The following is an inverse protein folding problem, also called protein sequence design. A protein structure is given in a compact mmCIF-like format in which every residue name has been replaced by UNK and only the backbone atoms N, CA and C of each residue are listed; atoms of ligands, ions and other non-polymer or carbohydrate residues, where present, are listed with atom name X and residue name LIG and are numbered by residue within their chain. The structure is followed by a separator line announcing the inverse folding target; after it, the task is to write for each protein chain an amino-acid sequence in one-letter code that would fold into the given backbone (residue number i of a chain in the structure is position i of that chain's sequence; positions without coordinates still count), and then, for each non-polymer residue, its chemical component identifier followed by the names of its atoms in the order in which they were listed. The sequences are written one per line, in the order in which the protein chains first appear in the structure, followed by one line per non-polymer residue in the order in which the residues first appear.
data_IF_406843571628
#
_entry.id   IF_406843571628
#
_cell.length_a   1.000
_cell.length_b   1.000
_cell.length_c   1.000
_cell.angle_alpha   90.00
_cell.angle_beta   90.00
_cell.angle_gamma   90.00
#
_symmetry.space_group_name_H-M   'P 1'
#
loop_
_entity.id
_entity.type
_entity.pdbx_description
1 polymer ?
#
# COMPACT_ATOMS: atom_id res chain seq x y z
N UNK A 1 -34.28 20.97 -72.23
CA UNK A 1 -35.51 19.97 -72.02
C UNK A 1 -34.76 19.59 -70.44
N UNK A 2 -35.55 19.78 -69.51
CA UNK A 2 -37.08 20.01 -69.27
C UNK A 2 -37.01 21.09 -68.05
N UNK A 3 -38.39 21.92 -68.27
CA UNK A 3 -38.94 22.85 -66.95
C UNK A 3 -39.26 22.06 -65.81
N UNK A 4 -39.27 22.54 -64.57
CA UNK A 4 -40.21 22.73 -63.91
C UNK A 4 -40.37 23.00 -62.34
N UNK A 5 -40.14 24.84 -62.03
CA UNK A 5 -39.84 25.20 -60.48
C UNK A 5 -41.63 24.69 -59.89
N UNK A 6 -41.73 25.51 -58.76
CA UNK A 6 -42.54 25.31 -57.37
C UNK A 6 -42.57 23.98 -56.17
N UNK A 7 -42.98 24.83 -55.20
CA UNK A 7 -43.14 25.96 -54.46
C UNK A 7 -43.01 26.12 -53.33
N UNK A 8 -42.71 27.00 -52.53
CA UNK A 8 -43.18 27.81 -51.16
C UNK A 8 -43.75 26.70 -50.44
N UNK A 9 -43.16 27.07 -49.01
CA UNK A 9 -43.64 27.14 -47.96
C UNK A 9 -42.69 28.32 -46.80
N UNK A 10 -43.35 29.12 -47.19
CA UNK A 10 -43.10 30.28 -45.71
C UNK A 10 -43.57 30.05 -44.60
N UNK A 11 -43.24 29.97 -43.48
CA UNK A 11 -44.16 29.47 -42.35
C UNK A 11 -43.25 30.29 -41.10
N UNK A 12 -43.95 31.45 -41.32
CA UNK A 12 -44.16 32.41 -40.80
C UNK A 12 -43.11 32.56 -39.26
N UNK A 13 -42.26 33.67 -38.99
CA UNK A 13 -41.98 33.95 -37.99
C UNK A 13 -43.15 34.19 -36.80
N UNK A 14 -42.87 33.73 -35.86
CA UNK A 14 -43.62 33.77 -34.61
C UNK A 14 -42.74 34.18 -33.52
N UNK A 15 -42.95 35.19 -33.12
CA UNK A 15 -42.00 35.86 -31.71
C UNK A 15 -41.49 34.99 -30.82
N UNK A 16 -40.27 35.72 -30.60
CA UNK A 16 -40.11 35.69 -29.04
C UNK A 16 -41.22 35.28 -27.32
N UNK A 17 -40.78 34.56 -26.80
CA UNK A 17 -40.39 35.04 -25.44
C UNK A 17 -39.69 33.40 -24.94
N UNK A 18 -38.52 33.85 -24.11
CA UNK A 18 -37.81 32.66 -23.70
C UNK A 18 -38.21 33.26 -22.49
N UNK A 19 -38.69 31.95 -21.54
CA UNK A 19 -39.00 31.84 -19.97
C UNK A 19 -37.66 31.39 -19.18
N UNK A 20 -37.14 32.58 -18.60
CA UNK A 20 -36.29 32.15 -17.67
C UNK A 20 -37.22 31.22 -16.60
N UNK A 21 -35.98 30.57 -15.95
CA UNK A 21 -36.78 30.23 -14.19
C UNK A 21 -37.14 28.39 -14.63
N UNK A 22 -36.79 27.69 -13.91
CA UNK A 22 -35.79 27.53 -12.70
C UNK A 22 -34.67 26.32 -12.45
N UNK A 23 -33.16 26.77 -11.84
CA UNK A 23 -32.50 25.77 -11.61
C UNK A 23 -33.25 24.94 -10.08
N UNK A 24 -33.57 24.29 -10.49
CA UNK A 24 -33.58 22.91 -9.44
C UNK A 24 -32.71 22.90 -8.92
N UNK A 25 -32.45 23.39 -7.68
CA UNK A 25 -31.59 22.65 -7.13
C UNK A 25 -32.58 21.90 -5.88
N UNK A 26 -32.23 20.33 -6.40
CA UNK A 26 -32.84 19.53 -5.51
C UNK A 26 -31.17 18.89 -4.62
N UNK A 27 -31.58 19.49 -3.20
CA UNK A 27 -30.82 19.50 -2.18
C UNK A 27 -31.37 17.65 -2.01
N UNK A 28 -30.26 16.99 -1.40
CA UNK A 28 -30.89 15.18 -1.44
C UNK A 28 -30.79 14.55 0.14
N UNK A 29 -31.18 13.51 0.46
CA UNK A 29 -30.31 12.98 1.56
C UNK A 29 -29.01 11.95 1.23
N UNK A 30 -28.34 12.57 1.81
CA UNK A 30 -26.51 12.08 1.60
C UNK A 30 -26.40 10.74 2.25
N UNK A 31 -25.46 9.92 1.92
CA UNK A 31 -24.96 8.76 3.28
C UNK A 31 -25.72 7.56 1.82
N UNK A 32 -25.06 7.04 0.78
CA UNK A 32 -24.50 5.97 0.59
C UNK A 32 -22.91 5.88 0.46
N UNK A 33 -21.91 6.31 1.56
CA UNK A 33 -20.80 5.79 1.65
C UNK A 33 -21.15 4.33 1.99
N UNK A 34 -20.79 3.45 0.99
CA UNK A 34 -20.63 2.21 0.70
C UNK A 34 -19.04 1.47 2.18
N UNK A 35 -19.53 0.27 2.39
CA UNK A 35 -18.16 0.22 3.19
C UNK A 35 -16.94 0.66 3.12
N UNK A 36 -16.59 2.02 3.86
CA UNK A 36 -15.21 1.83 3.39
C UNK A 36 -14.47 0.95 4.02
N UNK A 37 -13.69 0.10 3.35
CA UNK A 37 -12.98 -0.43 3.65
C UNK A 37 -11.97 0.00 4.44
N UNK A 38 -12.08 -0.36 5.61
CA UNK A 38 -11.00 0.77 6.43
C UNK A 38 -9.52 0.15 6.01
N UNK A 39 -8.38 1.13 5.83
CA UNK A 39 -6.85 0.54 5.45
C UNK A 39 -6.90 -0.25 7.01
N UNK A 40 -5.80 -1.37 6.22
CA UNK A 40 -5.13 -1.81 7.30
C UNK A 40 -4.05 -1.00 8.00
N UNK A 41 -3.67 -1.37 9.06
CA UNK A 41 -2.44 -1.20 9.82
C UNK A 41 -1.28 -0.78 8.41
N UNK A 42 -1.08 -1.88 8.30
CA UNK A 42 0.15 -2.36 7.41
C UNK A 42 0.05 -1.52 6.19
N UNK A 43 -1.01 -1.54 5.97
CA UNK A 43 -1.45 -0.64 4.24
C UNK A 43 -1.22 0.85 4.89
N UNK A 44 -1.42 1.47 5.30
CA UNK A 44 -1.12 2.75 6.37
C UNK A 44 0.11 3.41 6.01
N UNK A 45 1.06 2.37 7.50
CA UNK A 45 2.58 2.09 7.07
C UNK A 45 2.89 2.38 5.96
N UNK A 46 2.70 1.25 4.70
CA UNK A 46 3.21 1.45 3.98
C UNK A 46 2.96 2.60 2.84
N UNK A 47 1.97 2.98 2.67
CA UNK A 47 2.01 4.34 2.55
C UNK A 47 2.56 5.61 2.44
N UNK A 48 2.81 5.64 4.04
CA UNK A 48 3.27 7.00 4.21
C UNK A 48 4.69 6.95 4.72
N UNK A 49 4.95 5.74 4.67
CA UNK A 49 6.85 5.70 4.71
C UNK A 49 7.08 5.06 3.90
N UNK A 50 7.23 3.61 3.57
CA UNK A 50 7.80 2.90 2.82
C UNK A 50 8.54 3.70 1.05
N UNK A 51 6.90 4.30 0.89
CA UNK A 51 6.84 4.95 -0.98
C UNK A 51 7.59 5.97 -0.51
N UNK A 52 8.17 6.84 0.38
CA UNK A 52 8.68 8.05 0.38
C UNK A 52 10.03 8.16 -0.39
N UNK A 53 10.97 7.18 -0.12
CA UNK A 53 12.41 6.92 -0.73
C UNK A 53 12.25 6.14 -2.08
N UNK A 54 11.77 4.94 -2.09
CA UNK A 54 10.98 3.99 -3.50
C UNK A 54 10.00 3.84 -3.69
N UNK A 55 9.92 3.41 -5.13
CA UNK A 55 8.31 3.44 -5.90
C UNK A 55 8.20 1.57 -5.15
N UNK A 56 7.25 1.13 -5.82
CA UNK A 56 6.68 0.04 -5.55
C UNK A 56 7.69 -1.27 -6.52
N UNK A 57 8.16 -0.85 -7.53
CA UNK A 57 9.18 -1.77 -8.50
C UNK A 57 10.39 -2.71 -7.34
N UNK A 58 10.28 -2.08 -5.98
CA UNK A 58 11.48 -2.40 -4.76
C UNK A 58 11.10 -4.23 -5.04
N UNK A 59 10.07 -4.78 -5.37
CA UNK A 59 8.80 -5.52 -5.03
C UNK A 59 9.41 -6.65 -5.96
N UNK A 60 9.89 -6.25 -7.15
CA UNK A 60 9.57 -7.54 -8.41
C UNK A 60 10.92 -7.24 -9.18
N UNK A 61 11.83 -6.33 -9.12
CA UNK A 61 12.95 -5.99 -9.67
C UNK A 61 13.94 -7.15 -9.58
N UNK A 62 14.28 -7.10 -10.40
CA UNK A 62 15.74 -8.81 -10.80
C UNK A 62 16.67 -8.60 -9.86
N UNK A 63 16.96 -7.90 -8.86
CA UNK A 63 17.76 -8.03 -7.50
C UNK A 63 16.76 -7.81 -6.43
N UNK A 64 15.44 -8.38 -6.37
CA UNK A 64 15.09 -8.13 -4.90
C UNK A 64 16.03 -9.04 -3.66
N UNK A 65 15.61 -9.24 -2.47
CA UNK A 65 16.35 -9.71 -1.31
C UNK A 65 15.33 -10.51 -0.77
N UNK A 66 14.17 -10.25 -0.76
CA UNK A 66 12.77 -11.16 -0.28
C UNK A 66 12.66 -12.34 -0.98
N UNK A 67 12.84 -13.60 -0.55
CA UNK A 67 12.45 -14.56 -1.16
C UNK A 67 11.68 -15.49 -0.57
N UNK A 68 11.16 -15.98 0.93
CA UNK A 68 10.38 -16.01 1.76
C UNK A 68 9.64 -14.92 2.72
N UNK A 69 8.62 -15.50 3.51
CA UNK A 69 8.02 -14.89 4.89
C UNK A 69 9.29 -13.94 5.73
N UNK A 70 10.61 -14.79 6.16
CA UNK A 70 10.94 -14.44 7.19
C UNK A 70 12.47 -13.42 6.77
N UNK A 71 12.74 -13.52 5.40
CA UNK A 71 13.55 -11.80 4.41
C UNK A 71 12.66 -11.22 4.52
N UNK A 72 10.79 -11.07 4.13
CA UNK A 72 10.61 -9.93 3.61
C UNK A 72 10.01 -9.26 5.23
N UNK A 73 10.30 -9.65 6.13
CA UNK A 73 10.00 -9.43 7.97
C UNK A 73 11.17 -8.79 7.86
N UNK A 74 12.55 -9.52 7.70
CA UNK A 74 13.92 -8.51 7.85
C UNK A 74 14.09 -7.47 7.17
N UNK A 75 13.46 -7.62 5.98
CA UNK A 75 13.93 -6.23 4.97
C UNK A 75 13.11 -5.01 5.63
N UNK A 76 11.49 -5.33 6.08
CA UNK A 76 10.72 -4.58 6.88
C UNK A 76 11.48 -3.75 8.15
N UNK A 77 12.02 -4.55 8.21
CA UNK A 77 12.27 -4.34 9.96
C UNK A 77 14.16 -3.43 10.07
N UNK A 78 14.63 -4.06 8.70
CA UNK A 78 15.94 -3.18 8.49
C UNK A 78 15.42 -1.74 7.95
N UNK A 79 14.44 -1.49 7.05
CA UNK A 79 14.00 -0.29 6.63
C UNK A 79 13.31 0.51 7.18
N UNK A 80 12.47 -0.02 8.24
CA UNK A 80 12.09 1.18 9.74
C UNK A 80 13.33 1.55 10.31
N UNK A 81 14.21 0.70 10.36
CA UNK A 81 15.32 1.19 10.93
C UNK A 81 16.07 2.32 10.61
N UNK A 82 16.37 2.10 8.91
CA UNK A 82 17.08 3.12 8.13
C UNK A 82 16.55 4.31 8.24
N UNK A 83 14.92 4.92 8.42
CA UNK A 83 14.23 5.25 8.48
C UNK A 83 13.92 6.14 9.22
N UNK A 84 14.61 5.69 10.98
CA UNK A 84 14.52 5.55 12.24
C UNK A 84 12.98 6.41 12.59
N UNK A 85 11.92 4.71 12.40
CA UNK A 85 10.50 5.27 12.32
C UNK A 85 10.21 4.68 13.89
N UNK A 86 11.27 3.78 14.39
CA UNK A 86 10.68 3.35 15.72
C UNK A 86 9.50 2.30 16.08
N UNK A 87 9.52 1.72 14.73
CA UNK A 87 7.93 0.96 14.87
C UNK A 87 8.73 -0.20 15.84
N UNK A 88 7.17 -0.47 16.34
CA UNK A 88 7.21 -2.51 17.64
C UNK A 88 7.19 -3.49 16.46
N UNK A 89 7.90 -4.56 16.73
CA UNK A 89 7.30 -6.15 16.06
C UNK A 89 5.88 -6.17 14.97
N UNK A 90 4.91 -5.36 16.19
CA UNK A 90 3.46 -5.61 15.45
C UNK A 90 3.36 -5.08 13.66
N UNK A 91 4.15 -3.28 14.53
CA UNK A 91 3.62 -2.96 12.95
C UNK A 91 4.94 -3.28 12.03
N UNK A 92 5.89 -3.39 12.46
CA UNK A 92 6.97 -4.58 11.47
C UNK A 92 6.08 -5.72 10.67
N UNK A 93 5.16 -7.18 11.87
CA UNK A 93 4.66 -7.82 11.16
C UNK A 93 3.12 -7.43 10.35
N UNK A 94 2.67 -6.10 10.63
CA UNK A 94 1.27 -5.90 10.28
C UNK A 94 1.94 -5.04 8.56
N UNK A 95 3.10 -4.59 8.66
CA UNK A 95 3.41 -4.26 7.69
C UNK A 95 3.58 -5.35 6.43
N UNK A 96 4.50 -6.05 7.20
CA UNK A 96 5.09 -7.45 6.15
C UNK A 96 3.74 -8.34 5.98
N UNK A 97 3.13 -8.50 6.72
CA UNK A 97 1.73 -9.15 6.09
C UNK A 97 0.82 -8.38 4.98
N UNK A 98 0.65 -7.46 4.79
CA UNK A 98 0.33 -6.44 3.85
C UNK A 98 1.25 -6.45 2.83
N UNK A 99 2.46 -6.06 3.18
CA UNK A 99 3.12 -6.37 1.57
C UNK A 99 3.68 -8.12 0.92
N UNK A 100 3.12 -9.05 1.72
CA UNK A 100 2.80 -10.25 1.50
C UNK A 100 1.59 -10.78 0.61
N UNK A 101 0.55 -10.29 0.88
CA UNK A 101 -0.83 -10.40 0.56
C UNK A 101 -0.64 -9.42 -0.85
N UNK A 102 0.54 -8.23 -0.84
CA UNK A 102 -0.40 -7.53 -1.83
C UNK A 102 1.00 -8.08 -3.22
N UNK A 103 1.98 -8.08 -2.57
CA UNK A 103 2.92 -8.92 -3.94
C UNK A 103 3.60 -9.98 -3.98
N UNK A 104 3.69 -10.71 -2.78
CA UNK A 104 4.29 -11.95 -2.76
C UNK A 104 3.77 -13.52 -2.23
N UNK A 105 2.68 -13.23 -1.69
CA UNK A 105 1.88 -14.35 -1.59
C UNK A 105 2.80 -15.55 -0.92
N UNK A 106 3.44 -15.46 0.27
CA UNK A 106 4.17 -16.48 1.02
C UNK A 106 3.60 -16.93 2.31
N UNK A 107 3.38 -17.90 2.74
CA UNK A 107 3.10 -18.53 3.88
C UNK A 107 3.45 -18.14 5.19
N UNK A 108 3.25 -17.25 6.02
CA UNK A 108 3.42 -16.81 7.21
C UNK A 108 3.82 -17.93 8.36
N UNK A 109 4.56 -18.28 9.01
CA UNK A 109 4.81 -18.85 9.96
C UNK A 109 3.48 -19.02 10.82
N UNK A 110 2.81 -20.32 11.38
CA UNK A 110 1.60 -20.57 11.65
C UNK A 110 1.79 -20.12 13.06
N UNK A 111 1.14 -19.74 14.11
CA UNK A 111 1.41 -19.54 15.20
C UNK A 111 1.91 -20.95 16.32
N UNK A 112 1.56 -21.79 15.67
CA UNK A 112 2.30 -23.51 16.34
C UNK A 112 3.82 -23.52 15.79
N UNK A 113 4.04 -23.02 15.02
CA UNK A 113 5.42 -23.42 14.11
C UNK A 113 6.47 -22.50 14.68
N UNK A 114 5.63 -21.56 15.08
CA UNK A 114 6.67 -20.24 16.53
C UNK A 114 6.71 -21.03 18.09
N UNK A 115 5.83 -22.08 18.21
CA UNK A 115 6.38 -22.89 19.85
C UNK A 115 7.30 -23.71 19.44
N UNK A 116 7.76 -24.33 18.18
CA UNK A 116 8.62 -24.82 18.66
C UNK A 116 10.17 -24.67 19.09
N UNK A 117 10.34 -25.38 20.17
CA UNK A 117 11.70 -24.60 21.30
C UNK A 117 12.91 -24.40 20.34
N UNK A 118 13.40 -23.68 19.86
CA UNK A 118 15.03 -23.02 19.59
C UNK A 118 15.75 -23.91 20.50
N UNK A 119 16.27 -24.87 20.00
CA UNK A 119 17.01 -25.66 20.43
C UNK A 119 18.14 -24.78 20.72
N UNK A 120 18.34 -24.88 22.70
CA UNK A 120 19.20 -24.29 23.46
C UNK A 120 20.56 -24.35 22.74
N UNK A 121 21.04 -22.85 22.55
CA UNK A 121 22.17 -22.48 22.36
C UNK A 121 23.13 -22.80 23.14
N UNK A 122 24.02 -23.89 22.71
CA UNK A 122 25.39 -24.10 23.91
C UNK A 122 26.10 -22.78 24.82
N UNK A 123 25.41 -22.49 25.68
CA UNK A 123 26.08 -21.68 26.69
C UNK A 123 27.48 -22.40 27.27
N UNK A 124 28.42 -21.99 26.82
CA UNK A 124 29.99 -23.05 26.75
C UNK A 124 31.12 -22.53 25.81
N UNK A 125 31.82 -21.44 26.15
CA UNK A 125 32.66 -20.56 26.23
C UNK A 125 33.04 -18.86 26.35
N UNK A 126 33.12 -19.10 27.81
CA UNK A 126 33.91 -17.72 28.04
C UNK A 126 35.06 -17.10 27.03
N UNK A 127 35.24 -15.80 27.41
CA UNK A 127 36.46 -15.20 27.00
C UNK A 127 37.87 -15.90 28.12
N UNK A 128 38.60 -16.52 27.86
CA UNK A 128 39.85 -16.43 28.34
C UNK A 128 40.86 -15.39 28.00
N UNK A 129 41.17 -14.71 29.37
CA UNK A 129 41.75 -13.71 29.68
C UNK A 129 42.90 -13.97 29.12
N UNK A 130 43.69 -13.78 27.92
CA UNK A 130 45.29 -13.41 27.55
C UNK A 130 45.71 -12.75 28.87
N UNK A 131 47.14 -13.44 29.61
CA UNK A 131 48.29 -12.32 30.40
C UNK A 131 48.70 -11.65 29.54
N UNK A 132 49.09 -10.30 30.31
CA UNK A 132 49.94 -9.45 29.19
C UNK A 132 51.41 -9.87 29.41
N UNK A 133 52.02 -9.79 28.29
CA UNK A 133 53.45 -9.78 28.10
C UNK A 133 54.24 -9.19 29.22
N UNK A 134 55.55 -10.12 29.70
CA UNK A 134 56.47 -9.90 31.06
C UNK A 134 57.61 -8.92 30.45
N UNK A 135 57.50 -7.82 30.50
CA UNK A 135 58.55 -6.50 29.78
C UNK A 135 59.94 -7.26 30.48
N UNK A 136 61.05 -6.98 30.44
CA UNK A 136 62.63 -6.54 31.00
C UNK A 136 62.71 -4.91 30.84
#
# INVERSE_FOLDING_TARGET
MRRIPFLSEARRAAARTMPAVALALAAGPGLFGGPAWAQSRGELLYNTNCVACHNEKMHWRGRKLVNDWDSLEEQVRRWQQASSLGWRDQDIMEVARYLNDRFYGFTPPSATSLLKPSAAAPSGAGPTRAAPPDRP
#
